data_IF_154889250892
#
_entry.id   IF_154889250892
#
_cell.length_a   1.000
_cell.length_b   1.000
_cell.length_c   1.000
_cell.angle_alpha   90.00
_cell.angle_beta   90.00
_cell.angle_gamma   90.00
#
_symmetry.space_group_name_H-M   'P 1'
#
loop_
_entity.id
_entity.type
_entity.pdbx_description
1 polymer ?
#
# COMPACT_ATOMS: atom_id res chain seq x y z
N UNK A 1 -10.28 -97.72 -7.09
CA UNK A 1 -11.31 -96.71 -8.40
C UNK A 1 -11.43 -94.93 -7.93
N UNK A 2 -10.84 -94.39 -8.93
CA UNK A 2 -11.05 -92.61 -8.74
C UNK A 2 -10.47 -92.03 -7.94
N UNK A 3 -9.14 -90.70 -8.33
CA UNK A 3 -9.50 -89.72 -8.81
C UNK A 3 -9.35 -88.45 -7.84
N UNK A 4 -8.52 -87.78 -7.52
CA UNK A 4 -8.43 -86.49 -8.23
C UNK A 4 -9.29 -85.10 -7.13
N UNK A 5 -8.52 -84.37 -6.35
CA UNK A 5 -8.58 -82.57 -6.81
C UNK A 5 -7.88 -81.93 -5.71
N UNK A 6 -7.29 -81.08 -5.88
CA UNK A 6 -6.49 -80.14 -5.02
C UNK A 6 -7.57 -78.59 -4.55
N UNK A 7 -7.72 -78.50 -3.68
CA UNK A 7 -8.33 -76.84 -3.60
C UNK A 7 -6.87 -76.09 -2.68
N UNK A 8 -6.39 -75.43 -3.31
CA UNK A 8 -5.81 -73.99 -2.70
C UNK A 8 -6.55 -73.54 -1.66
N UNK A 9 -6.44 -72.41 -0.40
CA UNK A 9 -7.25 -71.44 -0.04
C UNK A 9 -6.31 -70.42 0.17
N UNK A 10 -6.06 -69.28 -0.32
CA UNK A 10 -5.14 -68.03 -0.16
C UNK A 10 -4.94 -67.40 1.09
N UNK A 11 -3.87 -66.95 1.05
CA UNK A 11 -3.46 -65.92 2.41
C UNK A 11 -4.71 -64.43 2.21
N UNK A 12 -5.00 -63.64 3.44
CA UNK A 12 -4.70 -62.31 3.62
C UNK A 12 -3.79 -62.22 5.00
N UNK A 13 -2.71 -61.75 4.80
CA UNK A 13 -1.80 -61.00 5.91
C UNK A 13 -2.10 -59.73 5.54
N UNK A 14 -3.02 -58.72 6.25
CA UNK A 14 -2.88 -56.93 6.58
C UNK A 14 -1.95 -56.81 7.20
N UNK A 15 -0.97 -56.26 6.77
CA UNK A 15 0.05 -55.21 6.98
C UNK A 15 -0.38 -53.94 7.00
N UNK A 16 -0.73 -53.62 8.32
CA UNK A 16 -0.66 -52.17 8.77
C UNK A 16 0.45 -51.25 8.30
N UNK A 17 0.78 -50.52 7.37
CA UNK A 17 1.44 -49.20 7.54
C UNK A 17 1.23 -47.98 7.96
N UNK A 18 2.15 -47.94 9.34
CA UNK A 18 1.91 -46.74 10.25
C UNK A 18 2.31 -45.53 8.75
N UNK A 19 1.49 -44.46 8.70
CA UNK A 19 2.09 -43.45 7.93
C UNK A 19 2.28 -42.70 8.97
N UNK A 20 3.34 -42.52 9.14
CA UNK A 20 4.02 -41.58 9.55
C UNK A 20 4.02 -39.87 9.32
N UNK A 21 2.91 -39.10 9.55
CA UNK A 21 2.66 -37.71 9.01
C UNK A 21 3.62 -36.91 9.52
N UNK A 22 5.01 -36.67 8.76
CA UNK A 22 5.81 -35.72 8.91
C UNK A 22 5.41 -34.12 8.70
N UNK A 23 4.88 -33.73 10.35
CA UNK A 23 4.46 -32.29 10.34
C UNK A 23 6.06 -31.77 9.59
N UNK A 24 5.75 -30.80 8.66
CA UNK A 24 6.64 -29.82 7.77
C UNK A 24 6.09 -28.83 8.70
N UNK A 25 6.89 -27.93 9.68
CA UNK A 25 6.98 -26.56 9.99
C UNK A 25 7.16 -25.89 8.66
N UNK A 26 6.26 -25.03 8.50
CA UNK A 26 6.23 -24.27 7.04
C UNK A 26 6.92 -23.09 8.32
N UNK A 27 7.78 -21.97 8.17
CA UNK A 27 8.25 -21.00 8.82
C UNK A 27 7.47 -19.75 8.44
N UNK A 28 6.51 -19.73 9.31
CA UNK A 28 5.31 -18.93 9.36
C UNK A 28 6.35 -17.66 8.41
N UNK A 29 6.29 -16.77 7.60
CA UNK A 29 6.35 -15.70 6.89
C UNK A 29 6.87 -14.67 8.25
N UNK A 30 7.30 -13.88 7.75
CA UNK A 30 7.94 -12.41 8.89
C UNK A 30 6.69 -11.62 9.23
N UNK A 31 6.21 -11.73 10.11
CA UNK A 31 5.07 -10.92 10.43
C UNK A 31 5.09 -9.68 10.65
N UNK A 32 4.34 -8.69 9.41
CA UNK A 32 4.70 -7.47 9.37
C UNK A 32 3.80 -6.59 10.81
N UNK A 33 4.72 -6.18 11.68
CA UNK A 33 4.12 -5.78 12.93
C UNK A 33 3.53 -4.06 12.28
N UNK A 34 4.09 -3.50 11.28
CA UNK A 34 3.48 -1.68 11.45
C UNK A 34 1.74 -1.90 10.80
N UNK A 35 1.45 -2.97 10.21
CA UNK A 35 0.33 -3.13 9.65
C UNK A 35 -0.89 -3.77 10.39
N UNK A 36 -0.54 -4.27 11.47
CA UNK A 36 -1.14 -4.35 12.71
C UNK A 36 -1.89 -3.57 13.13
N UNK A 37 -3.06 -3.56 13.46
CA UNK A 37 -3.98 -2.65 13.96
C UNK A 37 -4.12 -2.84 15.42
N UNK A 38 -4.01 -3.97 16.19
CA UNK A 38 -4.15 -3.98 17.22
C UNK A 38 -3.13 -3.96 18.05
N UNK A 39 -1.69 -3.53 17.21
CA UNK A 39 -0.30 -3.36 17.59
C UNK A 39 0.53 -1.99 18.75
N UNK A 40 0.87 -2.03 19.27
CA UNK A 40 0.80 -0.42 20.32
C UNK A 40 2.14 0.51 18.81
N UNK A 41 1.19 1.37 19.04
CA UNK A 41 1.78 2.36 18.10
C UNK A 41 3.50 2.56 17.97
N UNK A 42 4.09 3.03 19.11
CA UNK A 42 5.13 2.33 19.35
C UNK A 42 5.98 1.32 18.57
N UNK A 43 5.37 0.28 18.73
CA UNK A 43 6.06 -1.30 17.91
C UNK A 43 5.60 -0.56 16.39
N UNK A 44 4.56 -0.48 16.18
CA UNK A 44 3.87 0.02 15.07
C UNK A 44 5.43 0.88 14.13
N UNK A 45 5.58 1.51 15.10
CA UNK A 45 6.71 2.85 14.52
C UNK A 45 7.97 2.35 13.97
N UNK A 46 8.24 1.57 15.15
CA UNK A 46 9.71 1.22 14.93
C UNK A 46 9.99 0.14 14.34
N UNK A 47 9.33 -1.00 13.87
CA UNK A 47 8.83 -1.89 12.51
C UNK A 47 9.08 -1.00 11.54
N UNK A 48 8.27 -0.04 11.06
CA UNK A 48 8.31 0.59 9.87
C UNK A 48 9.82 1.57 9.66
N UNK A 49 9.89 1.91 10.78
CA UNK A 49 11.10 2.98 10.40
C UNK A 49 12.44 1.82 10.27
N UNK A 50 12.17 0.71 10.54
CA UNK A 50 13.63 -0.53 10.03
C UNK A 50 13.16 -0.92 9.28
N UNK A 51 12.40 -1.09 8.16
CA UNK A 51 11.70 -1.15 6.78
C UNK A 51 12.02 -0.20 6.18
N UNK A 52 12.17 1.35 6.31
CA UNK A 52 12.50 2.04 5.68
C UNK A 52 13.71 2.49 4.83
N UNK A 53 13.98 2.40 3.76
CA UNK A 53 15.34 3.05 3.14
C UNK A 53 15.16 4.59 3.45
N UNK A 54 16.65 5.23 3.46
CA UNK A 54 17.09 6.32 3.72
C UNK A 54 16.42 7.14 2.39
N UNK A 55 15.56 7.33 1.62
CA UNK A 55 14.97 7.99 0.77
C UNK A 55 13.55 7.94 1.55
N UNK A 56 12.89 6.60 1.86
CA UNK A 56 11.73 6.53 2.22
C UNK A 56 11.43 7.09 3.35
N UNK A 57 12.96 7.51 4.10
CA UNK A 57 12.67 8.28 5.53
C UNK A 57 13.15 9.97 5.43
N UNK A 58 13.87 10.60 4.44
CA UNK A 58 13.66 11.82 4.31
C UNK A 58 12.37 12.12 3.57
N UNK A 59 11.46 11.40 2.71
CA UNK A 59 10.60 11.80 1.71
C UNK A 59 9.41 11.96 2.85
N UNK A 60 9.52 11.57 4.31
CA UNK A 60 8.40 11.29 5.16
C UNK A 60 8.56 12.89 5.99
N UNK A 61 9.48 13.37 6.47
CA UNK A 61 9.97 14.53 6.48
C UNK A 61 10.08 15.99 5.46
N UNK A 62 8.63 15.30 4.28
CA UNK A 62 8.77 16.11 2.98
C UNK A 62 7.00 16.35 2.80
N UNK A 63 6.90 17.98 2.71
CA UNK A 63 5.77 18.60 2.90
C UNK A 63 5.84 19.24 1.62
N UNK A 64 4.93 18.36 0.77
CA UNK A 64 4.96 19.20 -0.94
C UNK A 64 3.86 19.83 -1.32
N UNK A 65 3.49 21.10 -2.07
CA UNK A 65 2.81 21.74 -2.46
C UNK A 65 1.55 20.77 -3.30
N UNK A 66 0.37 20.92 -3.33
CA UNK A 66 -0.56 19.87 -4.32
C UNK A 66 -0.09 20.53 -5.54
N UNK A 67 0.09 21.49 -5.91
CA UNK A 67 0.18 21.96 -7.76
C UNK A 67 1.26 21.27 -8.05
N UNK A 68 2.51 20.72 -7.23
CA UNK A 68 3.43 19.93 -8.24
C UNK A 68 2.99 18.63 -8.61
N UNK A 69 1.92 17.64 -7.62
CA UNK A 69 0.75 17.05 -8.82
C UNK A 69 0.11 17.57 -9.99
N UNK A 70 0.04 18.51 -10.13
CA UNK A 70 -0.95 18.71 -10.68
C UNK A 70 -0.06 19.78 -12.52
N UNK A 71 0.46 18.79 -13.06
CA UNK A 71 0.71 19.33 -14.60
C UNK A 71 -0.24 20.62 -15.15
N UNK A 72 0.06 21.76 -15.78
CA UNK A 72 -0.78 22.13 -16.57
C UNK A 72 -0.14 22.19 -18.39
N UNK A 73 0.85 21.79 -18.14
CA UNK A 73 1.27 21.09 -19.93
C UNK A 73 0.57 20.29 -20.33
N UNK A 74 -0.14 20.47 -21.43
CA UNK A 74 -0.89 19.53 -22.41
C UNK A 74 -0.09 19.04 -23.65
N UNK A 75 0.56 17.88 -23.74
CA UNK A 75 0.98 16.36 -22.84
C UNK A 75 1.79 17.32 -21.85
N UNK A 76 1.65 16.37 -20.70
CA UNK A 76 2.43 16.66 -19.24
C UNK A 76 3.75 16.30 -19.92
N UNK A 77 4.70 17.43 -20.02
CA UNK A 77 6.22 16.66 -20.17
C UNK A 77 6.99 16.28 -18.73
N UNK A 78 6.34 16.05 -17.51
CA UNK A 78 7.06 15.28 -16.66
C UNK A 78 7.97 16.45 -15.31
N UNK A 79 7.76 17.43 -15.62
CA UNK A 79 8.71 18.55 -14.83
C UNK A 79 7.91 19.14 -13.94
N UNK A 80 6.72 18.88 -13.55
CA UNK A 80 6.07 19.32 -12.55
C UNK A 80 5.99 20.50 -12.27
N UNK A 81 5.36 21.47 -12.84
CA UNK A 81 5.57 22.80 -12.93
C UNK A 81 5.18 24.26 -11.94
N UNK A 82 4.04 22.94 -11.27
CA UNK A 82 3.13 23.70 -10.06
C UNK A 82 1.77 23.65 -11.30
N UNK A 83 0.62 24.00 -10.85
CA UNK A 83 -0.56 23.82 -11.11
C UNK A 83 -2.21 24.12 -10.27
N UNK A 84 -2.29 25.33 -10.43
CA UNK A 84 -3.16 25.73 -10.28
C UNK A 84 -4.71 25.19 -10.46
N UNK A 85 -5.80 24.86 -9.66
CA UNK A 85 -6.87 24.61 -10.29
C UNK A 85 -6.93 22.86 -11.30
N UNK A 86 -6.08 22.58 -11.71
CA UNK A 86 -6.29 21.26 -12.68
C UNK A 86 -6.20 19.89 -11.61
N UNK A 87 -6.41 18.78 -12.58
CA UNK A 87 -6.59 17.87 -11.69
C UNK A 87 -5.28 16.79 -11.96
N UNK A 88 -4.60 16.03 -10.69
CA UNK A 88 -3.37 15.95 -10.94
C UNK A 88 -3.32 14.65 -12.23
N UNK A 89 -2.00 14.86 -12.12
CA UNK A 89 -1.57 13.63 -13.38
C UNK A 89 -0.18 12.82 -12.76
N UNK A 90 -0.85 11.55 -13.53
CA UNK A 90 0.09 10.12 -13.28
C UNK A 90 1.62 10.36 -13.17
N UNK A 91 2.00 11.06 -13.54
CA UNK A 91 3.45 10.93 -14.12
C UNK A 91 4.33 11.89 -12.65
N UNK A 92 3.16 13.18 -12.62
CA UNK A 92 4.05 13.74 -11.04
C UNK A 92 3.23 12.81 -9.80
N UNK A 93 1.94 12.51 -10.06
CA UNK A 93 1.91 11.47 -8.76
C UNK A 93 3.21 10.42 -8.27
N UNK A 94 3.79 9.31 -9.55
CA UNK A 94 4.83 8.90 -9.55
C UNK A 94 5.84 9.54 -8.99
N UNK A 95 6.26 11.01 -9.61
CA UNK A 95 7.60 11.21 -9.16
C UNK A 95 7.37 11.76 -7.87
N UNK A 96 6.73 12.32 -7.51
CA UNK A 96 6.33 13.28 -6.06
C UNK A 96 6.04 12.29 -5.03
N UNK A 97 4.73 11.07 -4.72
CA UNK A 97 4.66 10.49 -4.46
C UNK A 97 5.58 8.67 -3.80
N UNK A 98 6.44 8.68 -5.24
CA UNK A 98 6.70 7.15 -5.45
C UNK A 98 8.21 7.59 -5.22
N UNK A 99 8.90 8.35 -5.86
CA UNK A 99 10.29 8.31 -6.55
C UNK A 99 10.79 9.48 -5.08
N UNK A 100 9.55 10.16 -5.21
CA UNK A 100 10.29 11.38 -3.63
C UNK A 100 10.23 10.48 -2.30
N UNK A 101 9.19 9.94 -2.22
CA UNK A 101 8.45 9.06 -1.14
C UNK A 101 7.69 10.07 -0.20
N UNK A 102 7.10 11.49 -0.84
CA UNK A 102 6.81 12.35 0.51
C UNK A 102 5.74 12.00 0.73
N UNK A 103 5.92 12.67 2.12
CA UNK A 103 5.26 12.14 3.58
C UNK A 103 3.96 12.86 3.62
N UNK A 104 3.86 14.23 2.79
CA UNK A 104 2.93 14.87 3.21
C UNK A 104 2.69 16.04 1.98
N UNK A 105 1.27 15.93 1.28
CA UNK A 105 0.83 17.18 0.61
C UNK A 105 -0.14 17.96 1.29
N UNK A 106 0.42 19.42 0.73
CA UNK A 106 -0.71 20.51 0.90
C UNK A 106 -1.52 21.04 -0.01
N UNK A 107 -2.39 21.78 0.25
CA UNK A 107 -3.02 22.64 -0.18
C UNK A 107 -2.47 24.04 0.63
N UNK A 108 -1.95 24.98 -0.74
CA UNK A 108 -2.10 26.77 -0.05
C UNK A 108 -3.12 27.40 -0.57
N UNK A 109 -3.42 28.67 -0.25
CA UNK A 109 -4.88 28.93 -0.28
C UNK A 109 -5.13 29.70 -0.87
N UNK A 110 -4.86 29.18 -2.43
CA UNK A 110 -5.34 29.22 -3.74
C UNK A 110 -5.66 28.00 -4.22
N UNK A 111 -5.42 26.41 -4.12
CA UNK A 111 -4.85 24.95 -4.48
C UNK A 111 -6.24 24.83 -4.38
N UNK A 112 -6.91 25.12 -4.75
CA UNK A 112 -8.58 24.19 -4.82
C UNK A 112 -8.50 22.98 -6.20
N UNK A 113 -9.42 22.41 -5.64
CA UNK A 113 -9.54 21.27 -7.20
C UNK A 113 -10.25 22.18 -8.02
N UNK A 114 -10.82 22.02 -9.10
CA UNK A 114 -11.30 23.09 -10.15
C UNK A 114 -12.87 23.22 -10.20
N UNK A 115 -13.69 21.75 -9.02
CA UNK A 115 -15.11 22.64 -9.19
C UNK A 115 -15.02 23.38 -7.78
N UNK A 116 -14.09 23.40 -6.81
CA UNK A 116 -14.11 23.77 -5.76
C UNK A 116 -15.01 23.31 -4.69
N UNK A 117 -16.18 22.36 -5.06
CA UNK A 117 -17.26 21.66 -3.73
C UNK A 117 -16.11 20.56 -2.50
N UNK A 118 -17.38 20.48 -1.53
CA UNK A 118 -16.68 19.31 -0.38
C UNK A 118 -16.47 17.96 -1.56
N UNK A 119 -17.50 17.45 -2.08
CA UNK A 119 -17.04 16.36 -3.47
C UNK A 119 -15.52 16.62 -3.76
N UNK A 120 -15.53 17.41 -4.68
CA UNK A 120 -13.99 17.47 -5.55
C UNK A 120 -13.04 17.39 -4.03
N UNK A 121 -13.03 18.22 -3.05
CA UNK A 121 -12.11 17.98 -2.39
C UNK A 121 -11.68 17.00 -1.61
N UNK A 122 -12.71 15.94 -1.26
CA UNK A 122 -12.52 14.17 -1.07
C UNK A 122 -12.64 13.53 -2.25
N UNK A 123 -12.76 13.75 -3.49
CA UNK A 123 -11.95 13.13 -4.49
C UNK A 123 -10.54 13.38 -4.85
N UNK A 124 -10.22 15.06 -4.63
CA UNK A 124 -8.40 15.31 -4.63
C UNK A 124 -8.24 14.45 -3.72
N UNK A 125 -8.39 14.05 -2.75
CA UNK A 125 -7.75 13.75 -1.30
C UNK A 125 -7.73 12.28 -1.94
N UNK A 126 -8.69 11.68 -2.09
CA UNK A 126 -8.85 10.15 -2.43
C UNK A 126 -7.77 9.74 -3.60
N UNK A 127 -7.95 10.56 -4.30
CA UNK A 127 -7.14 10.33 -5.98
C UNK A 127 -5.72 10.28 -5.33
N UNK A 128 -4.74 10.73 -4.63
CA UNK A 128 -4.06 11.04 -4.01
C UNK A 128 -3.50 10.56 -2.83
N UNK A 129 -4.19 9.67 -2.02
CA UNK A 129 -4.54 8.76 -1.17
C UNK A 129 -3.93 7.48 -1.48
N UNK A 130 -4.73 6.75 -2.50
CA UNK A 130 -5.04 5.35 -2.98
C UNK A 130 -3.85 5.48 -4.00
N UNK A 131 -3.49 7.22 -4.76
CA UNK A 131 -2.34 6.52 -5.43
C UNK A 131 -1.05 6.12 -4.22
N UNK A 132 -0.51 6.82 -3.70
CA UNK A 132 0.73 7.10 -2.45
C UNK A 132 0.64 5.46 -2.05
N UNK A 133 -0.63 4.97 -1.33
CA UNK A 133 -1.03 3.66 -0.72
C UNK A 133 -0.76 2.69 -1.70
N UNK A 134 -1.38 2.60 -2.90
CA UNK A 134 -1.41 1.47 -4.10
C UNK A 134 0.27 1.31 -4.34
N UNK A 135 0.46 2.24 -5.01
CA UNK A 135 1.80 2.32 -5.53
C UNK A 135 3.21 2.05 -5.03
N UNK A 136 3.43 3.02 -3.39
CA UNK A 136 4.29 2.62 -2.68
C UNK A 136 4.85 1.25 -1.91
N UNK A 137 5.87 0.74 -1.70
CA UNK A 137 6.42 -0.87 -1.39
C UNK A 137 6.09 -0.44 0.38
N UNK A 138 5.61 -0.13 0.85
CA UNK A 138 5.34 -0.01 2.37
C UNK A 138 3.70 0.31 2.50
N UNK A 139 3.38 0.87 1.39
CA UNK A 139 1.32 1.17 1.85
C UNK A 139 1.37 2.63 2.53
N UNK A 140 2.09 3.21 3.05
CA UNK A 140 2.47 4.95 3.80
C UNK A 140 1.29 5.78 3.14
N UNK A 141 0.42 5.93 4.11
CA UNK A 141 -0.36 6.83 3.57
C UNK A 141 -0.08 8.25 3.94
N UNK A 142 0.12 9.16 2.73
CA UNK A 142 0.09 10.67 3.07
C UNK A 142 -0.55 11.65 4.68
N UNK A 143 -0.23 12.63 4.57
CA UNK A 143 -1.16 13.20 5.66
C UNK A 143 -0.93 14.89 5.03
N UNK A 144 -2.84 15.27 4.65
CA UNK A 144 -2.63 16.26 4.12
C UNK A 144 -3.07 17.88 4.54
N UNK A 145 -2.70 18.29 4.46
CA UNK A 145 -2.36 19.46 5.07
C UNK A 145 -3.26 20.69 4.21
N UNK A 146 -4.08 21.60 4.97
CA UNK A 146 -4.83 22.71 4.16
C UNK A 146 -4.80 23.50 5.17
N UNK A 147 -5.01 25.24 4.81
CA UNK A 147 -5.24 26.12 6.09
C UNK A 147 -6.88 26.20 5.97
N UNK A 148 -7.14 25.86 7.21
CA UNK A 148 -8.72 25.94 7.88
C UNK A 148 -8.90 26.80 9.12
N UNK A 149 -8.21 27.78 8.59
CA UNK A 149 -7.71 28.83 10.18
C UNK A 149 -8.88 29.61 10.42
N UNK A 150 -10.05 29.60 9.97
CA UNK A 150 -11.20 30.40 10.38
C UNK A 150 -12.43 29.59 9.47
N UNK A 151 -12.76 27.95 9.91
CA UNK A 151 -13.00 27.33 8.91
C UNK A 151 -12.74 26.64 7.84
N UNK A 152 -13.64 25.37 7.70
CA UNK A 152 -12.94 25.41 5.98
C UNK A 152 -13.09 26.50 4.79
N UNK A 153 -12.10 27.18 4.81
CA UNK A 153 -12.67 28.64 4.31
C UNK A 153 -12.20 28.16 2.13
N UNK A 154 -12.66 27.08 1.85
CA UNK A 154 -12.15 26.47 0.75
C UNK A 154 -13.38 25.41 -0.01
N UNK A 155 -14.59 25.64 0.55
CA UNK A 155 -16.22 25.47 -0.51
C UNK A 155 -16.75 26.47 -0.51
#
# INVERSE_FOLDING_TARGET
MRRIYAVLSAAIAVAAAAAVIGVTSGAAAPRVIYMDPSAPIPARVHDLLRRMTLTEKVGQMDQAVVGLLRDTTNPANGVCNGGNTSQPQTNCLQKVLIADATGSVLSGGTDNPPGNTGTDWANLYNTIQHYAIDNSRLHIPIIYGVDAVHGFGHP
#
